data_IF_480137736141
#
_entry.id   IF_480137736141
#
_cell.length_a   1.000
_cell.length_b   1.000
_cell.length_c   1.000
_cell.angle_alpha   90.00
_cell.angle_beta   90.00
_cell.angle_gamma   90.00
#
_symmetry.space_group_name_H-M   'P 1'
#
loop_
_entity.id
_entity.type
_entity.pdbx_description
1 polymer ?
#
# COMPACT_ATOMS: atom_id res chain seq x y z
N UNK A 1 10.93 -5.16 -3.35
CA UNK A 1 10.01 -4.85 -4.31
C UNK A 1 9.78 -5.61 -5.23
N UNK A 2 10.93 -5.59 -6.42
CA UNK A 2 10.54 -6.12 -7.93
C UNK A 2 9.67 -7.50 -7.76
N UNK A 3 9.47 -8.53 -7.48
CA UNK A 3 8.36 -9.60 -6.99
C UNK A 3 6.78 -9.25 -7.24
N UNK A 4 6.52 -7.78 -6.62
CA UNK A 4 5.16 -7.44 -6.46
C UNK A 4 4.86 -6.51 -7.51
N UNK A 5 6.04 -5.92 -8.53
CA UNK A 5 5.95 -5.51 -9.73
C UNK A 5 6.31 -6.10 -11.16
N UNK A 6 6.08 -8.02 -10.73
CA UNK A 6 6.44 -8.41 -11.92
C UNK A 6 5.11 -9.70 -12.21
N UNK A 7 4.93 -9.44 -13.82
CA UNK A 7 3.73 -9.76 -14.44
C UNK A 7 3.53 -11.29 -14.26
N UNK A 8 4.47 -12.23 -14.11
CA UNK A 8 4.79 -13.37 -13.51
C UNK A 8 3.36 -13.77 -12.04
N UNK A 9 3.34 -12.62 -11.25
CA UNK A 9 3.11 -13.04 -9.64
C UNK A 9 2.04 -12.45 -9.98
N UNK A 10 1.55 -10.93 -10.39
CA UNK A 10 0.35 -9.96 -10.04
C UNK A 10 0.06 -9.44 -11.46
N UNK A 11 -0.93 -9.65 -12.39
CA UNK A 11 -1.25 -9.28 -13.66
C UNK A 11 -1.57 -7.96 -12.94
N UNK A 12 -0.93 -6.76 -14.63
CA UNK A 12 -0.71 -5.23 -14.28
C UNK A 12 -0.28 -5.25 -13.01
N UNK A 13 0.92 -5.29 -12.93
CA UNK A 13 1.70 -5.43 -11.09
C UNK A 13 1.72 -3.76 -11.44
N UNK A 14 1.46 -2.88 -11.85
CA UNK A 14 1.55 -1.11 -11.67
C UNK A 14 0.14 -0.74 -11.60
N UNK A 15 -0.54 -1.32 -12.05
CA UNK A 15 -2.27 -0.59 -11.48
C UNK A 15 -2.13 -0.79 -10.02
N UNK A 16 -3.36 -0.02 -9.27
CA UNK A 16 -3.67 0.11 -8.30
C UNK A 16 -4.97 -0.83 -7.88
N UNK A 17 -4.93 -1.93 -7.68
CA UNK A 17 -6.16 -2.62 -7.87
C UNK A 17 -6.41 -3.38 -6.31
N UNK A 18 -6.87 -2.92 -5.82
CA UNK A 18 -7.43 -3.81 -4.53
C UNK A 18 -8.35 -4.57 -4.13
N UNK A 19 -9.23 -5.18 -5.54
CA UNK A 19 -9.74 -5.91 -5.47
C UNK A 19 -9.38 -7.28 -5.83
N UNK A 20 -7.91 -7.61 -6.07
CA UNK A 20 -7.20 -8.49 -6.39
C UNK A 20 -6.75 -9.16 -4.60
N UNK A 21 -7.41 -8.53 -3.82
CA UNK A 21 -6.95 -9.15 -2.30
C UNK A 21 -8.59 -9.27 -1.63
N UNK A 22 -9.74 -9.05 -2.80
CA UNK A 22 -10.83 -9.35 -2.22
C UNK A 22 -11.45 -10.63 -1.37
N UNK A 23 -12.15 -11.22 -0.93
CA UNK A 23 -12.21 -12.04 -0.68
C UNK A 23 -12.53 -13.65 -1.49
N UNK A 24 -13.11 -13.18 -2.47
CA UNK A 24 -13.39 -14.02 -3.49
C UNK A 24 -12.61 -14.08 -4.90
N UNK A 25 -11.26 -12.78 -4.80
CA UNK A 25 -10.09 -12.98 -5.58
C UNK A 25 -9.60 -14.10 -6.29
N UNK A 26 -9.26 -14.67 -7.17
CA UNK A 26 -8.10 -15.40 -7.23
C UNK A 26 -6.68 -15.27 -6.28
N UNK A 27 -6.15 -16.39 -5.71
CA UNK A 27 -5.14 -16.12 -4.54
C UNK A 27 -4.24 -15.91 -5.58
N UNK A 28 -3.23 -14.84 -4.52
CA UNK A 28 -2.34 -14.11 -5.23
C UNK A 28 -1.01 -15.59 -4.55
N UNK A 29 -0.17 -16.05 -5.74
CA UNK A 29 0.74 -16.78 -5.32
C UNK A 29 1.32 -16.81 -3.81
N UNK A 30 1.46 -17.84 -3.43
CA UNK A 30 1.61 -17.94 -1.28
C UNK A 30 3.15 -17.43 -1.80
N UNK A 31 3.56 -16.57 -1.36
CA UNK A 31 5.22 -15.90 -0.92
C UNK A 31 5.35 -15.05 -1.46
N UNK A 32 4.24 -14.19 -2.62
CA UNK A 32 4.37 -13.02 -3.78
C UNK A 32 4.02 -11.92 -2.83
N UNK A 33 3.11 -11.88 -1.94
CA UNK A 33 2.71 -10.46 -1.00
C UNK A 33 3.23 -11.48 0.33
N UNK A 34 4.20 -10.44 0.53
CA UNK A 34 5.05 -10.82 2.09
C UNK A 34 5.59 -9.23 2.28
N UNK A 35 4.41 -8.55 2.61
CA UNK A 35 5.44 -6.96 2.62
C UNK A 35 5.75 -6.91 4.28
N UNK A 36 5.27 -7.67 5.53
CA UNK A 36 5.59 -7.72 6.91
C UNK A 36 6.86 -8.95 6.94
N UNK A 37 7.40 -9.64 5.85
CA UNK A 37 8.16 -10.69 5.65
C UNK A 37 7.46 -11.84 5.73
N UNK A 38 7.92 -13.23 6.27
CA UNK A 38 7.48 -14.49 6.46
C UNK A 38 8.45 -15.56 7.17
N UNK A 39 7.47 -16.40 8.08
CA UNK A 39 7.74 -17.52 8.65
C UNK A 39 8.14 -17.35 10.42
N UNK A 40 9.31 -17.70 11.32
CA UNK A 40 9.38 -17.14 12.44
C UNK A 40 9.93 -15.69 12.59
N UNK A 41 10.01 -15.39 12.08
CA UNK A 41 10.92 -13.65 12.12
C UNK A 41 10.33 -12.85 11.20
N UNK A 42 8.84 -13.12 11.33
CA UNK A 42 7.46 -11.88 10.81
C UNK A 42 7.84 -10.75 11.43
N UNK A 43 7.41 -9.83 10.80
CA UNK A 43 7.06 -8.52 11.63
C UNK A 43 6.00 -8.87 12.65
N UNK A 44 7.01 -8.70 14.03
CA UNK A 44 6.24 -8.22 15.42
C UNK A 44 5.47 -7.54 15.17
N UNK A 45 5.45 -5.90 14.97
CA UNK A 45 4.46 -5.37 14.64
C UNK A 45 3.15 -5.61 13.34
N UNK A 46 3.41 -6.53 13.05
CA UNK A 46 2.33 -6.98 11.30
C UNK A 46 0.55 -6.53 12.20
N UNK A 47 0.18 -6.82 12.96
CA UNK A 47 -0.72 -7.19 13.82
C UNK A 47 -1.57 -5.35 14.44
N UNK A 48 -0.56 -4.99 15.07
CA UNK A 48 -0.56 -3.41 15.17
C UNK A 48 -0.56 -2.37 14.10
N UNK A 49 0.26 -2.52 13.00
CA UNK A 49 0.39 -1.55 12.18
C UNK A 49 -0.58 -2.15 11.35
N UNK A 50 -1.38 -3.22 11.21
CA UNK A 50 -2.45 -3.42 10.22
C UNK A 50 -3.83 -2.87 10.71
N UNK A 51 -4.12 -3.17 12.02
CA UNK A 51 -5.09 -2.39 13.41
C UNK A 51 -4.86 -1.18 12.77
N UNK A 52 -3.80 -0.09 12.87
CA UNK A 52 -3.88 1.19 12.96
C UNK A 52 -3.65 1.57 11.58
N UNK A 53 -3.67 1.24 10.23
CA UNK A 53 -3.59 1.37 9.39
C UNK A 53 -4.97 1.48 8.78
N UNK A 54 -5.94 0.18 9.15
CA UNK A 54 -7.05 0.31 9.01
C UNK A 54 -8.11 0.99 9.68
N UNK A 55 -7.80 1.18 10.69
CA UNK A 55 -8.78 2.43 11.32
C UNK A 55 -8.03 4.35 11.06
N UNK A 56 -6.72 4.55 10.72
CA UNK A 56 -6.65 5.22 10.16
C UNK A 56 -8.20 5.53 8.86
N UNK A 57 -7.53 5.09 7.66
CA UNK A 57 -8.24 4.77 6.77
C UNK A 57 -9.59 4.72 7.14
N UNK A 58 -10.16 3.81 7.57
CA UNK A 58 -11.78 4.01 7.83
C UNK A 58 -12.26 5.47 8.54
N UNK A 59 -11.08 5.85 9.55
CA UNK A 59 -11.25 7.23 9.61
C UNK A 59 -11.27 8.65 8.92
N UNK A 60 -10.47 8.62 8.28
CA UNK A 60 -10.12 9.33 6.98
C UNK A 60 -11.30 9.38 5.82
N UNK A 61 -11.57 8.54 5.46
CA UNK A 61 -12.81 7.73 4.34
C UNK A 61 -13.90 8.30 4.78
N UNK A 62 -14.20 8.19 5.97
CA UNK A 62 -15.70 8.55 7.16
C UNK A 62 -15.71 10.09 6.87
N UNK A 63 -14.75 10.84 6.58
CA UNK A 63 -14.98 12.22 7.39
C UNK A 63 -14.47 13.28 6.20
N UNK A 64 -13.63 12.58 4.85
CA UNK A 64 -12.70 13.22 4.46
C UNK A 64 -12.82 13.03 2.75
N UNK A 65 -12.86 13.76 2.02
CA UNK A 65 -12.42 13.48 0.40
C UNK A 65 -11.16 14.12 0.61
N UNK A 66 -10.26 13.34 -0.90
CA UNK A 66 -8.88 13.28 -0.45
C UNK A 66 -8.60 13.45 -2.06
N UNK A 67 -7.97 14.49 -1.92
CA UNK A 67 -7.37 14.69 -3.44
C UNK A 67 -6.30 15.10 -3.43
N UNK A 68 -5.17 14.99 -4.69
CA UNK A 68 -4.01 15.20 -5.21
C UNK A 68 -3.66 16.64 -5.53
N UNK A 69 -3.27 17.67 -5.05
CA UNK A 69 -2.90 19.36 -5.45
C UNK A 69 -2.61 18.95 -6.92
N UNK A 70 -2.91 19.61 -7.82
CA UNK A 70 -2.79 20.11 -9.07
C UNK A 70 -0.72 20.34 -9.45
N UNK A 71 0.08 20.08 -10.25
CA UNK A 71 0.88 19.84 -10.45
C UNK A 71 2.15 18.88 -9.28
N UNK A 72 1.27 18.30 -8.76
CA UNK A 72 1.84 16.47 -8.09
C UNK A 72 2.63 15.78 -8.87
N UNK A 73 4.13 16.16 -8.88
CA UNK A 73 4.85 14.76 -9.70
C UNK A 73 4.60 13.24 -8.82
N UNK A 74 4.50 12.64 -9.57
CA UNK A 74 4.25 11.07 -9.49
C UNK A 74 5.34 10.84 -8.13
N UNK A 75 5.30 10.12 -7.21
CA UNK A 75 6.38 9.81 -6.16
C UNK A 75 7.02 8.88 -6.59
N UNK A 76 9.04 9.26 -6.79
CA UNK A 76 9.98 9.01 -6.95
C UNK A 76 10.34 7.92 -5.72
N UNK A 77 10.61 6.38 -5.43
CA UNK A 77 10.80 5.77 -4.47
C UNK A 77 12.20 5.73 -4.23
N UNK A 78 12.42 6.08 -3.18
CA UNK A 78 14.20 5.89 -2.76
C UNK A 78 14.24 5.02 -1.17
N UNK A 79 15.28 3.85 -1.16
CA UNK A 79 15.90 3.41 -0.11
C UNK A 79 16.53 3.86 0.63
N UNK A 80 16.11 4.23 1.37
CA UNK A 80 17.48 5.17 2.71
C UNK A 80 16.91 4.11 4.16
N UNK A 81 17.69 2.81 4.21
CA UNK A 81 16.43 2.35 5.49
C UNK A 81 15.55 1.11 5.18
N UNK A 82 14.70 2.68 4.98
CA UNK A 82 12.69 1.59 4.88
C UNK A 82 12.65 2.24 3.37
N UNK A 83 11.93 2.08 2.46
CA UNK A 83 11.43 2.71 1.01
C UNK A 83 10.57 3.65 1.68
N UNK A 84 10.64 4.97 0.71
CA UNK A 84 9.87 6.03 1.09
C UNK A 84 10.00 6.94 -0.20
N UNK A 85 9.18 7.62 -0.54
CA UNK A 85 9.28 8.80 -1.16
C UNK A 85 10.38 9.84 -1.15
N UNK A 86 11.03 10.69 -2.18
CA UNK A 86 11.64 11.41 -2.26
C UNK A 86 11.91 12.38 -1.62
N UNK A 87 10.25 12.78 -2.17
CA UNK A 87 9.75 14.44 -1.63
C UNK A 87 8.45 14.18 -1.00
N UNK A 88 8.40 15.18 0.00
CA UNK A 88 6.77 14.88 0.93
C UNK A 88 5.42 14.79 -0.37
N UNK A 89 4.77 13.99 -0.14
CA UNK A 89 3.21 13.90 -0.60
C UNK A 89 2.39 15.24 0.31
N UNK A 90 1.77 15.71 -0.86
CA UNK A 90 0.80 16.52 -0.09
C UNK A 90 -0.57 16.06 -0.72
N UNK A 91 -1.80 16.38 0.30
CA UNK A 91 -3.00 16.03 0.14
C UNK A 91 -3.53 17.03 0.54
N UNK A 92 -5.01 17.26 -0.27
CA UNK A 92 -6.14 17.87 -0.35
C UNK A 92 -6.91 17.10 0.83
N UNK A 93 -7.65 18.18 1.73
CA UNK A 93 -8.50 17.24 2.29
C UNK A 93 -9.99 18.24 2.57
N UNK A 94 -11.09 17.85 2.25
CA UNK A 94 -12.06 18.52 2.28
C UNK A 94 -13.25 17.86 3.09
N UNK A 95 -14.10 18.02 4.18
CA UNK A 95 -15.17 17.20 4.73
C UNK A 95 -15.70 16.74 3.69
N UNK A 96 -16.14 15.77 3.96
CA UNK A 96 -17.11 14.94 3.42
C UNK A 96 -18.53 14.62 3.57
#
# INVERSE_FOLDING_TARGET
MRMQHDARWFADPSAFKPERFARDAVPTQRGAWSPFGMGPRVCLGQHLAMTEMTVIAAMLLQRCTLAVPDGMAAPRPVLNVTLRPQAPLHLALAPA
#
